data_IF_378663041837
#
_entry.id   IF_378663041837
#
_cell.length_a   1.000
_cell.length_b   1.000
_cell.length_c   1.000
_cell.angle_alpha   90.00
_cell.angle_beta   90.00
_cell.angle_gamma   90.00
#
_symmetry.space_group_name_H-M   'P 1'
#
loop_
_entity.id
_entity.type
_entity.pdbx_description
1 polymer ?
#
# COMPACT_ATOMS: atom_id res chain seq x y z
N UNK A 1 -19.35 -10.52 11.60
CA UNK A 1 -19.81 -9.78 10.36
C UNK A 1 -18.53 -9.71 9.67
N UNK A 2 -18.68 -10.02 8.14
CA UNK A 2 -18.18 -9.84 6.94
C UNK A 2 -16.44 -8.53 7.02
N UNK A 3 -15.51 -8.82 7.42
CA UNK A 3 -14.81 -7.49 7.31
C UNK A 3 -14.57 -6.79 5.68
N UNK A 4 -13.92 -5.46 6.13
CA UNK A 4 -14.63 -4.99 5.06
C UNK A 4 -13.10 -3.97 4.73
N UNK A 5 -12.94 -3.78 2.80
CA UNK A 5 -11.77 -3.41 2.69
C UNK A 5 -11.92 -2.21 1.79
N UNK A 6 -11.22 -1.25 1.85
CA UNK A 6 -11.06 -0.75 0.52
C UNK A 6 -9.73 -0.99 -0.25
N UNK A 7 -10.00 -0.70 -1.36
CA UNK A 7 -8.71 -1.09 -2.42
C UNK A 7 -8.47 0.62 -2.87
N UNK A 8 -7.54 1.34 -2.79
CA UNK A 8 -7.19 2.47 -3.89
C UNK A 8 -6.35 1.90 -4.73
N UNK A 9 -6.66 2.38 -6.11
CA UNK A 9 -5.82 1.61 -7.54
C UNK A 9 -5.87 0.27 -7.52
N UNK A 10 -7.36 0.29 -7.83
CA UNK A 10 -8.25 -1.04 -7.86
C UNK A 10 -8.20 -1.45 -9.62
N UNK A 11 -7.74 -0.21 -10.02
CA UNK A 11 -8.59 -0.31 -11.81
C UNK A 11 -7.43 -1.17 -12.57
N UNK A 12 -6.34 -1.64 -12.17
CA UNK A 12 -5.39 -2.66 -13.16
C UNK A 12 -3.97 -3.03 -11.89
N UNK A 13 -3.40 -4.28 -12.46
CA UNK A 13 -2.27 -4.85 -11.85
C UNK A 13 -3.05 -5.36 -10.12
N UNK A 14 -1.52 -4.64 -9.62
CA UNK A 14 -2.00 -5.79 -8.03
C UNK A 14 -3.35 -5.23 -7.43
N UNK A 15 -3.36 -4.01 -6.97
CA UNK A 15 -4.56 -3.32 -6.59
C UNK A 15 -6.03 -4.51 -6.79
N UNK A 16 -6.00 -4.68 -8.34
CA UNK A 16 -7.41 -4.84 -8.77
C UNK A 16 -7.06 -7.21 -8.31
N UNK A 17 -6.34 -7.34 -8.73
CA UNK A 17 -6.06 -8.73 -8.08
C UNK A 17 -6.24 -9.00 -6.52
N UNK A 18 -5.33 -8.06 -5.84
CA UNK A 18 -5.74 -7.80 -4.41
C UNK A 18 -7.56 -7.86 -4.22
N UNK A 19 -7.96 -6.76 -4.81
CA UNK A 19 -9.71 -6.53 -4.34
C UNK A 19 -10.44 -7.80 -5.00
N UNK A 20 -9.95 -8.42 -5.91
CA UNK A 20 -10.92 -9.81 -6.50
C UNK A 20 -10.52 -11.17 -5.71
N UNK A 21 -9.18 -11.17 -4.87
CA UNK A 21 -8.79 -11.94 -4.12
C UNK A 21 -9.65 -11.45 -2.56
N UNK A 22 -9.65 -10.61 -2.09
CA UNK A 22 -10.32 -9.90 -1.24
C UNK A 22 -12.12 -10.74 -1.00
N UNK A 23 -12.60 -9.65 -1.72
CA UNK A 23 -13.70 -10.54 -2.37
C UNK A 23 -14.32 -11.87 -2.44
N UNK A 24 -13.09 -12.77 -3.06
CA UNK A 24 -13.50 -13.98 -3.11
C UNK A 24 -13.11 -14.95 -1.64
N UNK A 25 -12.40 -14.27 -0.87
CA UNK A 25 -12.78 -14.32 0.55
C UNK A 25 -13.48 -13.89 1.57
N UNK A 26 -14.37 -13.37 0.84
CA UNK A 26 -15.74 -13.29 1.38
C UNK A 26 -16.26 -11.98 2.47
N UNK A 27 -14.91 -10.57 1.69
CA UNK A 27 -14.93 -9.46 2.58
C UNK A 27 -15.92 -8.79 1.50
N UNK A 28 -16.28 -7.90 2.13
CA UNK A 28 -16.92 -6.74 1.51
C UNK A 28 -15.97 -5.69 1.35
N UNK A 29 -15.61 -5.35 0.05
CA UNK A 29 -15.07 -4.46 -0.69
C UNK A 29 -15.02 -3.66 -1.35
N UNK A 30 -14.95 -2.43 -0.81
CA UNK A 30 -15.41 -0.80 -1.82
C UNK A 30 -13.64 -0.96 -2.88
N UNK A 31 -13.94 -0.04 -3.84
CA UNK A 31 -12.68 -0.03 -4.62
C UNK A 31 -12.26 1.27 -5.61
N UNK A 32 -11.72 1.57 -5.33
CA UNK A 32 -11.12 2.99 -5.88
C UNK A 32 -9.96 3.77 -6.83
N UNK A 33 -9.89 4.18 -8.09
CA UNK A 33 -8.71 4.96 -8.69
C UNK A 33 -9.91 5.63 -10.05
N UNK A 34 -8.80 5.87 -10.63
CA UNK A 34 -9.43 7.06 -11.86
C UNK A 34 -10.09 6.94 -13.05
N UNK A 35 -9.71 5.77 -13.58
CA UNK A 35 -10.84 5.14 -14.68
C UNK A 35 -11.79 4.83 -14.47
N UNK A 36 -12.68 5.48 -14.29
CA UNK A 36 -14.62 5.16 -13.96
C UNK A 36 -14.54 3.57 -14.67
N UNK A 37 -14.55 3.68 -16.25
CA UNK A 37 -15.01 2.41 -16.92
C UNK A 37 -14.68 0.92 -16.49
N UNK A 38 -13.32 1.56 -15.84
CA UNK A 38 -12.75 0.13 -15.33
C UNK A 38 -13.45 -0.33 -14.02
N UNK A 39 -13.39 0.49 -13.10
CA UNK A 39 -14.10 0.22 -11.91
C UNK A 39 -15.50 -0.24 -12.02
N UNK A 40 -16.82 0.34 -13.14
CA UNK A 40 -17.41 0.09 -13.08
C UNK A 40 -17.26 -1.46 -13.81
N UNK A 41 -16.47 -1.81 -14.84
CA UNK A 41 -16.49 -3.34 -15.26
C UNK A 41 -15.81 -4.40 -14.48
N UNK A 42 -15.40 -3.88 -13.10
CA UNK A 42 -14.80 -4.95 -11.77
C UNK A 42 -16.78 -5.13 -11.18
N UNK A 43 -17.37 -4.30 -11.13
CA UNK A 43 -18.61 -4.57 -10.01
C UNK A 43 -19.02 -5.20 -10.57
N UNK A 44 -19.54 -4.92 -12.83
CA UNK A 44 -20.04 -6.20 -13.15
C UNK A 44 -19.68 -7.22 -13.14
N UNK A 45 -18.56 -7.75 -13.05
CA UNK A 45 -17.94 -8.76 -12.83
C UNK A 45 -18.40 -9.63 -11.33
N UNK A 46 -18.97 -8.83 -10.71
CA UNK A 46 -19.35 -9.50 -9.73
C UNK A 46 -18.50 -9.91 -7.82
N UNK A 47 -18.98 -9.69 -6.69
CA UNK A 47 -17.90 -9.98 -5.67
C UNK A 47 -17.23 -8.35 -5.17
N UNK A 48 -17.64 -7.36 -5.83
CA UNK A 48 -17.25 -5.84 -5.26
C UNK A 48 -18.28 -5.30 -4.70
N UNK A 49 -18.23 -4.50 -3.46
CA UNK A 49 -19.21 -4.09 -3.23
C UNK A 49 -19.72 -2.56 -3.78
N UNK A 50 -18.71 -1.99 -3.47
CA UNK A 50 -19.37 -0.38 -4.27
C UNK A 50 -17.77 0.15 -4.42
N UNK A 51 -17.71 1.43 -5.37
CA UNK A 51 -16.80 2.04 -6.01
C UNK A 51 -16.90 3.39 -5.63
N UNK A 52 -15.84 4.16 -5.90
CA UNK A 52 -15.75 5.44 -5.88
C UNK A 52 -14.68 5.80 -7.12
N UNK A 53 -14.62 7.05 -8.26
CA UNK A 53 -13.43 7.71 -8.58
C UNK A 53 -12.93 8.57 -7.81
N UNK A 54 -11.90 8.32 -7.69
CA UNK A 54 -10.85 8.64 -7.08
C UNK A 54 -9.78 9.36 -7.64
N UNK A 55 -9.06 10.68 -7.77
CA UNK A 55 -7.70 10.58 -7.94
C UNK A 55 -6.83 11.27 -6.91
N UNK A 56 -5.46 10.58 -6.48
CA UNK A 56 -5.22 10.95 -5.09
C UNK A 56 -4.43 12.56 -5.55
N UNK A 57 -4.43 12.60 -6.20
CA UNK A 57 -3.49 14.17 -6.58
C UNK A 57 -4.97 15.67 -5.96
N UNK A 58 -6.08 14.81 -6.57
CA UNK A 58 -6.84 16.22 -6.00
C UNK A 58 -7.05 16.65 -4.86
N UNK A 59 -7.11 17.63 -4.11
CA UNK A 59 -7.49 17.86 -3.05
C UNK A 59 -8.70 17.38 -2.47
N UNK A 60 -9.69 17.11 -3.50
CA UNK A 60 -10.77 16.43 -2.29
C UNK A 60 -10.92 14.76 -2.47
N UNK A 61 -9.59 14.54 -2.68
CA UNK A 61 -9.80 12.69 -2.37
C UNK A 61 -10.02 12.47 -1.13
N UNK A 62 -9.39 13.08 0.57
CA UNK A 62 -9.67 12.60 1.41
C UNK A 62 -11.39 12.81 1.43
N UNK A 63 -11.95 13.42 0.69
CA UNK A 63 -13.64 13.56 1.29
C UNK A 63 -14.09 12.47 0.29
N UNK A 64 -13.89 12.03 -1.21
CA UNK A 64 -14.35 10.99 -1.54
C UNK A 64 -13.98 9.82 -0.98
N UNK A 65 -12.60 9.53 -0.16
CA UNK A 65 -12.63 8.28 0.59
C UNK A 65 -13.56 8.27 2.11
N UNK A 66 -13.92 9.44 2.25
CA UNK A 66 -14.68 8.85 3.44
C UNK A 66 -16.46 8.54 3.33
N UNK A 67 -16.62 8.96 2.13
CA UNK A 67 -17.82 8.73 1.06
C UNK A 67 -17.76 7.10 0.85
N UNK A 68 -16.68 7.27 0.83
CA UNK A 68 -16.56 5.83 -0.17
C UNK A 68 -16.94 4.29 1.32
N UNK A 69 -15.84 4.74 2.49
CA UNK A 69 -15.99 3.87 3.90
C UNK A 69 -16.95 3.79 4.37
N UNK A 70 -18.26 5.45 3.78
CA UNK A 70 -19.56 5.08 4.33
C UNK A 70 -20.46 4.65 3.41
N UNK A 71 -20.12 4.97 2.14
CA UNK A 71 -21.03 3.50 1.12
C UNK A 71 -20.68 2.02 1.73
N UNK A 72 -19.66 1.54 2.35
CA UNK A 72 -19.51 0.36 2.46
C UNK A 72 -19.71 -0.20 3.63
N UNK A 73 -19.91 0.99 4.37
CA UNK A 73 -20.42 0.99 5.86
C UNK A 73 -19.19 0.42 6.67
N UNK A 74 -18.50 1.26 6.50
CA UNK A 74 -17.39 0.79 7.84
C UNK A 74 -15.76 0.64 6.92
N UNK A 75 -14.31 0.27 7.17
CA UNK A 75 -13.29 -0.14 7.13
C UNK A 75 -12.87 -0.84 8.22
N UNK A 76 -12.07 -1.53 7.70
CA UNK A 76 -11.39 -2.81 8.87
C UNK A 76 -9.78 -2.84 7.99
N UNK A 77 -9.93 -2.89 6.82
CA UNK A 77 -8.43 -2.94 5.68
C UNK A 77 -8.30 -1.48 4.72
N UNK A 78 -7.77 -0.92 4.92
CA UNK A 78 -7.20 0.31 3.82
C UNK A 78 -6.16 -0.72 2.58
N UNK A 79 -6.19 -0.65 1.58
CA UNK A 79 -4.83 -0.81 0.87
C UNK A 79 -4.65 0.21 -0.09
N UNK A 80 -3.30 0.79 -0.30
CA UNK A 80 -2.84 1.37 -0.94
C UNK A 80 -2.16 1.01 -1.65
N UNK A 81 -3.03 0.96 -3.22
CA UNK A 81 -1.93 0.42 -4.75
C UNK A 81 -1.57 1.88 -5.84
N UNK A 82 -2.29 3.02 -5.22
CA UNK A 82 -1.77 3.89 -6.31
C UNK A 82 -0.65 4.59 -6.22
N UNK A 83 0.02 4.56 -7.45
CA UNK A 83 1.21 5.07 -7.71
C UNK A 83 1.82 4.98 -9.36
N UNK A 84 2.83 6.07 -9.83
CA UNK A 84 3.36 5.63 -10.84
C UNK A 84 5.05 6.14 -10.59
N UNK A 85 5.53 5.47 -12.00
CA UNK A 85 6.70 6.23 -12.00
C UNK A 85 6.99 5.91 -13.82
N UNK A 86 8.25 6.50 -13.99
CA UNK A 86 8.94 6.71 -14.75
C UNK A 86 10.61 6.39 -14.99
N UNK A 87 11.50 5.53 -16.24
CA UNK A 87 12.73 5.81 -16.27
C UNK A 87 12.75 7.51 -16.88
N UNK A 88 13.66 7.76 -15.98
CA UNK A 88 13.94 9.20 -16.43
C UNK A 88 15.23 9.49 -16.14
N UNK A 89 15.56 9.49 -17.20
CA UNK A 89 17.67 9.71 -17.67
C UNK A 89 17.85 10.91 -18.00
N UNK A 90 17.00 11.79 -18.69
CA UNK A 90 16.75 12.94 -18.98
C UNK A 90 16.50 13.90 -17.93
N UNK A 91 15.87 13.78 -16.58
CA UNK A 91 15.51 14.45 -16.13
C UNK A 91 14.36 15.52 -16.34
N UNK A 92 13.05 14.59 -17.08
CA UNK A 92 12.15 15.46 -17.30
C UNK A 92 11.54 15.73 -16.31
N UNK A 93 11.21 17.40 -15.94
CA UNK A 93 10.97 17.84 -14.44
C UNK A 93 9.25 17.64 -14.23
N UNK A 94 8.28 17.08 -15.76
CA UNK A 94 6.88 17.28 -15.65
C UNK A 94 6.85 15.27 -15.30
N UNK A 95 7.73 14.75 -15.58
CA UNK A 95 7.78 13.25 -15.15
C UNK A 95 8.30 13.15 -13.32
N UNK A 96 9.16 13.75 -13.05
CA UNK A 96 9.51 13.72 -11.49
C UNK A 96 8.57 14.35 -11.22
N UNK A 97 7.77 15.60 -11.40
CA UNK A 97 6.64 15.85 -10.35
C UNK A 97 5.39 15.26 -10.50
N UNK A 98 5.05 14.73 -11.52
CA UNK A 98 3.65 13.79 -11.47
C UNK A 98 3.88 12.76 -10.56
N UNK A 99 5.14 12.30 -10.70
CA UNK A 99 6.12 10.97 -9.44
C UNK A 99 5.63 11.61 -8.16
N UNK A 100 6.09 12.92 -7.93
CA UNK A 100 6.15 13.46 -6.50
C UNK A 100 4.58 13.44 -5.90
N UNK A 101 3.60 14.30 -7.12
CA UNK A 101 2.56 14.76 -6.62
C UNK A 101 1.80 13.54 -5.89
N UNK A 102 1.94 12.65 -6.90
CA UNK A 102 1.21 10.62 -6.85
C UNK A 102 1.65 10.07 -5.68
N UNK A 103 3.09 10.03 -5.44
CA UNK A 103 3.59 8.96 -5.08
C UNK A 103 3.93 9.66 -3.45
N UNK A 104 4.01 10.98 -3.35
CA UNK A 104 3.90 11.76 -2.01
C UNK A 104 3.35 12.46 -1.90
N UNK A 105 2.71 13.64 -2.21
CA UNK A 105 1.16 13.98 -1.78
C UNK A 105 0.42 13.40 -1.49
N UNK A 106 -0.56 12.78 -2.63
CA UNK A 106 -1.09 12.10 -2.70
C UNK A 106 -1.40 10.76 -1.85
N UNK A 107 -0.15 10.02 -2.12
CA UNK A 107 -0.25 9.27 -0.94
C UNK A 107 -0.07 9.40 0.33
N UNK A 108 0.10 10.66 1.10
CA UNK A 108 -0.04 11.26 2.62
C UNK A 108 -0.95 11.52 2.43
N UNK A 109 -1.98 12.00 1.58
CA UNK A 109 -3.13 12.45 1.84
C UNK A 109 -4.12 11.20 2.16
N UNK A 110 -4.26 10.55 1.16
CA UNK A 110 -5.32 9.13 1.40
C UNK A 110 -4.89 8.22 2.59
N UNK A 111 -2.90 7.70 3.12
CA UNK A 111 -2.78 7.21 4.09
C UNK A 111 -3.12 7.57 4.91
N UNK A 112 -3.11 9.13 5.28
CA UNK A 112 -3.64 9.77 6.61
C UNK A 112 -5.07 10.12 6.83
N UNK A 113 -5.84 9.71 5.64
CA UNK A 113 -7.49 10.16 6.34
C UNK A 113 -7.72 8.43 6.82
N UNK A 114 -7.06 7.53 6.12
CA UNK A 114 -7.53 6.24 6.57
C UNK A 114 -6.73 6.28 7.84
N UNK A 115 -5.85 6.31 8.34
CA UNK A 115 -5.74 6.32 9.54
C UNK A 115 -5.73 7.31 10.78
N UNK A 116 -6.57 8.50 10.45
CA UNK A 116 -7.27 9.41 11.19
C UNK A 116 -8.47 8.74 11.49
N UNK A 117 -9.19 8.32 10.51
CA UNK A 117 -10.15 7.50 10.17
C UNK A 117 -10.27 6.23 11.31
N UNK A 118 -9.59 5.37 11.10
CA UNK A 118 -8.97 4.22 12.41
C UNK A 118 -9.06 4.92 13.71
N UNK A 119 -8.21 5.90 14.08
CA UNK A 119 -7.77 6.17 15.11
C UNK A 119 -9.45 6.99 15.91
N UNK A 120 -10.32 7.76 14.99
CA UNK A 120 -11.53 8.40 15.52
C UNK A 120 -11.94 6.89 16.07
N UNK A 121 -12.13 5.47 15.18
CA UNK A 121 -12.78 4.81 15.47
C UNK A 121 -12.92 3.86 16.89
N UNK A 122 -11.30 4.27 17.18
CA UNK A 122 -10.16 3.39 18.36
C UNK A 122 -10.42 4.19 19.66
N UNK A 123 -10.82 5.15 19.64
CA UNK A 123 -11.50 6.46 20.75
C UNK A 123 -12.63 6.49 20.87
N UNK A 124 -13.81 5.42 20.36
CA UNK A 124 -15.04 5.54 20.58
C UNK A 124 -15.13 4.38 21.43
N UNK A 125 -15.61 4.77 23.26
CA UNK A 125 -16.00 3.73 24.61
C UNK A 125 -16.80 2.86 23.74
N UNK A 126 -16.73 1.77 23.20
CA UNK A 126 -17.18 0.22 23.11
C UNK A 126 -16.95 -0.19 24.77
N UNK A 127 -18.24 -0.33 25.42
CA UNK A 127 -18.53 -0.64 26.94
C UNK A 127 -16.91 -1.48 27.41
N UNK A 128 -16.41 -0.59 28.24
CA UNK A 128 -15.16 -1.50 28.92
C UNK A 128 -15.61 -2.29 30.20
N UNK A 129 -16.13 -3.14 29.58
CA UNK A 129 -15.89 -3.92 30.72
C UNK A 129 -15.29 -5.37 30.48
N UNK A 130 -14.07 -5.40 29.83
CA UNK A 130 -13.64 -6.61 29.88
C UNK A 130 -11.88 -6.49 29.25
N UNK A 131 -11.66 -5.32 30.08
CA UNK A 131 -9.60 -5.30 29.63
C UNK A 131 -9.17 -5.28 31.05
N UNK A 132 -8.96 -6.75 32.14
CA UNK A 132 -8.08 -6.83 32.42
C UNK A 132 -7.29 -7.90 31.64
N UNK A 133 -6.40 -7.41 31.10
CA UNK A 133 -5.20 -8.43 30.41
C UNK A 133 -4.21 -8.54 31.60
N UNK A 134 -4.14 -9.77 31.48
CA UNK A 134 -2.30 -10.11 32.51
C UNK A 134 -1.36 -9.99 31.76
N UNK A 135 -0.68 -9.41 32.26
CA UNK A 135 1.17 -8.79 31.92
C UNK A 135 1.97 -10.01 31.24
N UNK A 136 1.71 -11.62 31.33
CA UNK A 136 2.31 -12.38 30.80
C UNK A 136 1.94 -12.75 29.46
N UNK A 137 0.42 -12.50 28.60
CA UNK A 137 0.51 -12.17 27.09
C UNK A 137 0.92 -11.07 26.60
N UNK A 138 2.07 -10.06 27.09
CA UNK A 138 2.24 -9.07 26.04
C UNK A 138 3.02 -9.84 24.92
N UNK A 139 3.58 -11.02 24.21
CA UNK A 139 4.18 -11.21 23.16
C UNK A 139 3.53 -11.67 22.17
N UNK A 140 1.72 -11.41 22.47
CA UNK A 140 1.12 -11.65 21.10
C UNK A 140 0.99 -10.48 20.92
N UNK A 141 1.22 -9.10 20.56
CA UNK A 141 0.67 -8.30 20.16
C UNK A 141 -0.06 -7.76 18.17
N UNK A 142 0.01 -8.72 17.91
CA UNK A 142 -0.51 -9.08 16.45
C UNK A 142 -2.08 -9.47 17.15
N UNK A 143 -2.87 -9.99 18.64
CA UNK A 143 -4.26 -10.10 18.51
C UNK A 143 -5.33 -9.05 18.72
N UNK A 144 -4.70 -8.08 19.00
CA UNK A 144 -5.37 -6.87 19.50
C UNK A 144 -5.45 -5.92 18.29
N UNK A 145 -4.70 -6.08 17.10
CA UNK A 145 -5.15 -4.70 16.46
C UNK A 145 -5.99 -5.42 14.90
N UNK A 146 -7.00 -4.32 15.47
CA UNK A 146 -8.84 -4.72 14.46
C UNK A 146 -8.61 -4.03 13.07
N UNK A 147 -7.43 -2.88 13.25
CA UNK A 147 -7.72 -2.08 11.86
C UNK A 147 -6.19 -2.01 11.00
N UNK A 148 -6.11 -2.22 9.90
CA UNK A 148 -4.94 -2.66 8.80
C UNK A 148 -5.13 -1.38 7.75
N UNK A 149 -3.52 -0.92 7.90
CA UNK A 149 -3.17 0.35 6.52
C UNK A 149 -1.92 -0.88 5.88
N UNK A 150 -2.26 -1.33 4.55
CA UNK A 150 -1.01 -1.96 3.72
C UNK A 150 -1.29 -1.39 2.69
N UNK A 151 0.17 -0.99 2.26
CA UNK A 151 0.76 0.11 1.08
C UNK A 151 1.90 -0.44 0.36
N UNK A 152 1.42 -0.83 -0.97
CA UNK A 152 2.20 -0.86 -2.08
C UNK A 152 3.66 -0.05 -2.27
N UNK A 153 4.37 -0.21 -2.03
CA UNK A 153 6.27 0.66 -1.75
C UNK A 153 6.86 0.18 -2.89
N UNK A 154 8.14 -0.51 -2.74
CA UNK A 154 8.86 -1.29 -3.80
C UNK A 154 10.33 -1.47 -3.12
N UNK A 155 10.98 -2.05 -3.83
CA UNK A 155 12.46 -2.40 -3.38
C UNK A 155 13.23 -1.37 -3.70
N UNK A 156 12.63 -0.31 -4.86
CA UNK A 156 13.32 1.04 -5.39
C UNK A 156 13.59 1.56 -4.04
N UNK A 157 13.37 1.86 -2.66
CA UNK A 157 13.04 2.75 -2.00
C UNK A 157 14.58 2.34 -1.10
N UNK A 158 14.69 0.72 -1.52
CA UNK A 158 16.03 0.13 -0.56
C UNK A 158 17.34 1.11 -0.83
N UNK A 159 17.72 1.46 -1.90
CA UNK A 159 18.74 2.56 -2.36
C UNK A 159 18.08 3.48 -3.81
N UNK A 160 19.17 4.68 -4.43
CA UNK A 160 18.64 5.52 -5.58
C UNK A 160 18.63 4.62 -6.20
N UNK A 161 17.89 5.14 -6.95
CA UNK A 161 18.42 4.28 -8.64
C UNK A 161 18.46 5.52 -9.90
N UNK A 162 19.18 5.93 -10.00
CA UNK A 162 19.80 7.01 -11.03
C UNK A 162 19.13 6.86 -12.30
N UNK A 163 18.09 5.47 -12.43
CA UNK A 163 17.73 5.58 -13.53
C UNK A 163 16.08 6.26 -13.88
N UNK A 164 15.80 6.51 -12.41
CA UNK A 164 14.64 6.38 -11.97
C UNK A 164 14.15 7.76 -10.38
N UNK A 165 14.53 8.73 -10.32
CA UNK A 165 15.09 9.62 -9.71
C UNK A 165 13.93 9.53 -8.45
N UNK A 166 13.08 10.40 -9.37
CA UNK A 166 11.40 10.84 -8.00
C UNK A 166 11.07 9.43 -7.90
N UNK A 167 10.94 8.23 -8.66
CA UNK A 167 10.40 6.64 -8.06
C UNK A 167 11.11 6.59 -7.07
N UNK A 168 12.12 6.20 -6.97
CA UNK A 168 13.62 5.55 -6.02
C UNK A 168 12.86 6.45 -5.03
N UNK A 169 13.27 7.92 -5.01
CA UNK A 169 12.55 8.74 -4.24
C UNK A 169 11.55 8.68 -3.44
N UNK A 170 10.52 8.82 -3.93
CA UNK A 170 8.84 8.75 -3.39
C UNK A 170 8.92 7.41 -2.70
N UNK A 171 9.37 5.95 -3.40
CA UNK A 171 9.57 4.98 -2.94
C UNK A 171 10.42 4.63 -1.34
N UNK A 172 11.01 5.26 -1.14
CA UNK A 172 11.90 5.64 0.25
C UNK A 172 11.37 6.40 0.88
N UNK A 173 10.42 7.71 0.96
CA UNK A 173 9.90 8.18 1.34
C UNK A 173 8.61 7.69 1.79
N UNK A 174 7.78 6.53 1.24
CA UNK A 174 6.61 5.88 1.15
C UNK A 174 6.96 4.78 2.89
N UNK A 175 8.59 4.08 2.36
CA UNK A 175 8.76 3.28 3.17
C UNK A 175 9.33 3.87 4.55
N UNK A 176 9.81 5.21 5.29
CA UNK A 176 10.20 6.05 5.98
C UNK A 176 8.97 5.96 6.87
N UNK A 177 7.75 6.89 5.88
CA UNK A 177 6.37 7.47 6.45
C UNK A 177 5.98 6.52 6.79
N UNK A 178 5.54 4.75 6.89
CA UNK A 178 4.62 3.77 6.93
C UNK A 178 5.32 3.38 8.47
N UNK A 179 6.84 3.30 8.40
CA UNK A 179 8.00 3.55 9.80
C UNK A 179 7.02 4.49 10.74
N UNK A 180 7.53 5.56 10.28
CA UNK A 180 6.82 6.77 11.30
C UNK A 180 5.30 6.39 11.98
N UNK A 181 4.36 5.93 10.98
CA UNK A 181 3.01 5.84 10.91
C UNK A 181 2.96 4.54 12.37
N UNK A 182 3.94 3.74 12.15
CA UNK A 182 3.38 2.07 12.85
C UNK A 182 4.22 2.81 14.25
N UNK A 183 5.42 3.94 14.49
CA UNK A 183 5.60 4.03 15.46
C UNK A 183 4.60 4.77 16.39
N UNK A 184 3.88 5.59 15.55
CA UNK A 184 2.30 6.75 15.75
C UNK A 184 1.81 5.91 16.31
N UNK A 185 1.10 5.30 15.62
CA UNK A 185 0.20 4.44 16.18
C UNK A 185 0.75 3.14 17.49
N UNK A 186 1.61 2.96 17.79
CA UNK A 186 2.15 2.11 19.14
C UNK A 186 2.12 3.20 20.59
N UNK A 187 2.68 4.77 20.30
CA UNK A 187 2.80 6.06 20.84
C UNK A 187 1.63 6.00 21.60
N UNK A 188 0.75 5.98 20.27
CA UNK A 188 -0.98 6.65 20.94
C UNK A 188 -1.78 5.37 20.98
N UNK A 189 -1.34 4.16 21.22
CA UNK A 189 -2.27 3.26 21.75
C UNK A 189 -2.97 2.25 21.08
N UNK A 190 -3.59 3.05 19.54
CA UNK A 190 -3.75 2.20 18.29
C UNK A 190 -3.80 1.29 17.99
N UNK A 191 -4.80 0.51 17.36
CA UNK A 191 -5.11 -0.71 17.49
C UNK A 191 -5.00 -1.22 15.85
N UNK A 192 -3.98 -0.24 15.30
CA UNK A 192 -3.58 -0.45 13.74
C UNK A 192 -2.16 -0.76 13.50
N UNK A 193 -2.70 -1.63 12.66
CA UNK A 193 -1.23 -2.78 11.98
C UNK A 193 -1.01 -2.07 10.61
N UNK A 194 0.18 -1.66 10.67
CA UNK A 194 0.77 -0.61 9.11
C UNK A 194 1.38 -1.98 8.58
N UNK A 195 1.51 -2.58 7.32
CA UNK A 195 2.35 -3.21 6.48
C UNK A 195 2.88 -2.56 5.52
N UNK A 196 4.06 -2.53 5.04
CA UNK A 196 4.74 -2.02 3.64
C UNK A 196 5.28 -3.46 3.20
N UNK A 197 4.49 -2.87 1.65
CA UNK A 197 4.80 -4.54 0.81
C UNK A 197 5.51 -3.51 -0.24
N UNK A 198 6.42 -4.60 -0.43
CA UNK A 198 7.82 -3.76 -1.08
C UNK A 198 7.99 -5.12 -2.29
N UNK A 199 7.54 -4.81 -3.73
CA UNK A 199 7.51 -5.99 -4.66
C UNK A 199 8.93 -5.62 -5.73
N UNK A 200 9.40 -6.33 -6.19
CA UNK A 200 9.91 -6.21 -7.32
C UNK A 200 9.30 -5.65 -8.72
N UNK A 201 10.05 -6.52 -9.72
CA UNK A 201 8.88 -5.72 -10.63
C UNK A 201 7.80 -6.59 -11.30
N UNK A 202 6.81 -6.53 -11.72
CA UNK A 202 5.57 -6.84 -11.33
C UNK A 202 5.16 -6.57 -12.85
N UNK A 203 4.18 -7.48 -13.61
CA UNK A 203 4.07 -7.63 -14.79
C UNK A 203 2.29 -6.56 -15.00
N UNK A 204 2.95 -5.28 -15.13
CA UNK A 204 1.64 -4.27 -15.16
C UNK A 204 1.40 -3.53 -15.62
N UNK A 205 0.37 -2.45 -15.89
CA UNK A 205 0.13 -1.23 -16.68
C UNK A 205 1.61 -0.15 -16.43
N UNK A 206 2.22 -0.35 -15.63
CA UNK A 206 3.51 0.16 -15.15
C UNK A 206 5.05 0.11 -15.89
N UNK A 207 5.42 -0.76 -16.02
CA UNK A 207 6.00 -1.97 -16.31
C UNK A 207 6.02 -2.03 -17.84
N UNK A 208 4.49 -2.05 -18.36
CA UNK A 208 4.25 -1.83 -19.91
C UNK A 208 5.32 -1.58 -20.46
N UNK A 209 5.41 -2.73 -21.58
CA UNK A 209 6.62 -2.33 -22.79
C UNK A 209 7.88 -2.79 -22.55
N UNK A 210 8.63 -2.95 -21.17
CA UNK A 210 9.45 -2.99 -20.72
C UNK A 210 9.88 -4.81 -20.27
N UNK A 211 10.44 -4.79 -20.67
CA UNK A 211 11.68 -6.24 -20.50
C UNK A 211 12.46 -5.95 -18.90
N UNK A 212 12.22 -6.67 -17.97
CA UNK A 212 12.65 -6.98 -16.65
C UNK A 212 12.96 -8.13 -16.27
N UNK A 213 14.11 -8.55 -15.87
CA UNK A 213 14.40 -10.15 -15.12
C UNK A 213 13.23 -10.40 -14.02
N UNK A 214 13.12 -11.60 -13.69
CA UNK A 214 12.06 -11.68 -12.87
C UNK A 214 10.74 -11.49 -12.58
N UNK A 215 10.18 -10.78 -13.64
CA UNK A 215 9.04 -10.03 -13.55
C UNK A 215 7.90 -11.04 -12.50
N UNK A 216 7.39 -10.67 -11.81
CA UNK A 216 6.23 -11.44 -11.13
C UNK A 216 4.76 -11.79 -11.85
N UNK A 217 3.80 -12.67 -11.71
CA UNK A 217 2.33 -11.94 -12.02
C UNK A 217 2.12 -11.22 -10.77
N UNK A 218 0.69 -10.31 -11.22
CA UNK A 218 0.18 -9.60 -10.20
C UNK A 218 -0.77 -10.57 -9.30
N UNK A 219 -1.39 -11.97 -10.13
CA UNK A 219 -2.05 -12.64 -9.14
C UNK A 219 -1.14 -13.40 -8.31
N UNK A 220 -0.12 -13.51 -7.98
CA UNK A 220 0.41 -14.94 -7.44
C UNK A 220 1.26 -13.25 -6.55
N UNK A 221 1.50 -12.42 -6.59
CA UNK A 221 1.97 -10.83 -5.61
C UNK A 221 0.69 -11.13 -4.65
N UNK A 222 -0.89 -10.82 -5.46
CA UNK A 222 -1.71 -10.46 -4.94
C UNK A 222 -2.14 -11.51 -3.34
N UNK A 223 -1.68 -12.98 -3.89
CA UNK A 223 -1.71 -13.97 -2.68
C UNK A 223 -0.85 -13.64 -1.72
N UNK A 224 0.57 -13.14 -2.24
CA UNK A 224 1.59 -12.85 -0.88
C UNK A 224 1.02 -11.58 -0.31
N UNK A 225 0.59 -10.56 -0.77
CA UNK A 225 -0.08 -9.62 -0.17
C UNK A 225 -1.30 -9.65 0.92
N UNK A 226 -2.41 -10.58 0.63
CA UNK A 226 -2.95 -10.92 1.34
C UNK A 226 -2.49 -11.87 2.86
N UNK A 227 -1.80 -12.96 2.40
CA UNK A 227 -1.38 -13.47 3.12
C UNK A 227 -0.19 -12.76 4.13
N UNK A 228 0.42 -11.63 3.80
CA UNK A 228 1.50 -10.91 4.88
C UNK A 228 0.20 -10.09 5.71
N UNK A 229 -0.71 -9.46 5.02
CA UNK A 229 -1.80 -8.49 5.63
C UNK A 229 -2.55 -9.23 7.06
N UNK A 230 -2.66 -10.52 6.58
CA UNK A 230 -3.43 -11.39 7.44
C UNK A 230 -2.68 -11.96 8.42
N UNK A 231 -1.16 -12.06 8.08
CA UNK A 231 -0.32 -12.73 9.27
C UNK A 231 0.57 -11.27 10.13
N UNK A 232 -0.20 -9.93 9.77
CA UNK A 232 0.21 -8.43 10.68
C UNK A 232 1.90 -8.71 10.30
N UNK A 233 2.67 -8.67 9.31
CA UNK A 233 3.85 -8.42 8.89
C UNK A 233 3.82 -7.16 8.57
N UNK A 234 4.60 -6.57 8.95
CA UNK A 234 5.26 -5.51 8.99
C UNK A 234 5.60 -4.48 7.88
N UNK A 235 6.62 -5.16 7.29
CA UNK A 235 7.50 -5.24 6.51
C UNK A 235 7.08 -6.68 5.59
N UNK A 236 6.75 -6.66 4.07
CA UNK A 236 7.38 -7.79 3.35
C UNK A 236 8.07 -7.80 1.86
N UNK A 237 9.18 -8.00 1.65
CA UNK A 237 9.34 -7.91 0.14
C UNK A 237 9.08 -8.81 -0.56
N UNK A 238 8.16 -8.72 -1.88
CA UNK A 238 7.57 -10.19 -2.41
C UNK A 238 8.68 -10.76 -3.32
N UNK A 239 8.28 -11.93 -2.75
CA UNK A 239 9.44 -13.11 -3.65
C UNK A 239 11.17 -13.26 -2.99
N UNK A 240 11.33 -14.45 -2.60
CA UNK A 240 12.82 -14.21 -1.42
C UNK A 240 14.14 -13.83 -2.25
N UNK A 241 13.99 -14.17 -3.95
CA UNK A 241 15.12 -13.60 -4.63
C UNK A 241 15.11 -12.15 -4.31
N UNK A 242 14.00 -11.08 -4.45
CA UNK A 242 14.14 -9.96 -4.29
C UNK A 242 14.31 -9.68 -2.92
N UNK A 243 14.33 -10.66 -2.45
CA UNK A 243 14.45 -10.60 -0.58
C UNK A 243 16.10 -10.28 -0.25
N UNK A 244 16.71 -11.32 -1.02
CA UNK A 244 18.03 -11.44 -1.16
C UNK A 244 18.67 -10.03 -2.32
N UNK A 245 18.35 -9.84 -3.11
CA UNK A 245 19.15 -8.49 -3.45
C UNK A 245 19.08 -7.46 -2.55
N UNK A 246 17.97 -7.51 -2.03
CA UNK A 246 17.41 -5.79 -1.42
C UNK A 246 18.17 -6.14 0.15
N UNK A 247 18.99 -7.05 0.67
CA UNK A 247 20.17 -7.94 1.61
C UNK A 247 21.21 -7.23 1.25
N UNK A 248 21.55 -7.85 -0.26
CA UNK A 248 23.17 -7.51 -0.94
C UNK A 248 23.12 -5.66 -1.30
N UNK A 249 21.87 -5.28 -1.72
CA UNK A 249 21.99 -3.98 -2.10
C UNK A 249 22.24 -3.20 -0.79
N UNK A 250 22.39 -3.52 0.42
CA UNK A 250 22.08 -2.89 2.24
C UNK A 250 23.69 -2.85 1.94
N UNK A 251 24.50 -3.64 1.59
CA UNK A 251 26.21 -4.15 2.66
C UNK A 251 26.69 -3.12 1.08
N UNK A 252 26.46 -2.87 0.05
CA UNK A 252 26.84 -1.76 -0.82
C UNK A 252 27.00 -0.20 -0.07
N UNK A 253 28.07 -0.01 0.51
CA UNK A 253 28.46 1.44 0.98
C UNK A 253 28.16 2.23 -0.06
N UNK A 254 27.48 3.65 0.11
CA UNK A 254 26.97 4.50 -0.44
C UNK A 254 27.73 5.20 -1.70
N UNK A 255 29.20 5.18 -1.43
CA UNK A 255 30.19 5.69 -2.36
C UNK A 255 30.35 5.17 -3.33
N UNK A 256 30.20 3.40 -3.08
CA UNK A 256 30.41 2.35 -4.47
C UNK A 256 29.57 2.25 -4.84
N UNK A 257 27.64 2.40 -4.20
CA UNK A 257 26.95 2.32 -4.81
C UNK A 257 26.63 3.77 -6.07
N UNK A 258 27.16 4.47 -5.75
CA UNK A 258 26.71 6.05 -6.66
C UNK A 258 27.64 5.52 -7.97
N UNK A 259 28.52 4.94 -8.21
CA UNK A 259 29.82 4.81 -9.12
C UNK A 259 29.41 3.38 -10.05
N UNK A 260 28.17 2.38 -9.15
CA UNK A 260 27.56 1.30 -10.03
C UNK A 260 26.55 2.02 -11.09
N UNK A 261 27.01 1.78 -12.00
CA UNK A 261 25.97 1.79 -13.83
C UNK A 261 24.68 0.64 -13.58
N UNK A 262 23.61 1.09 -12.69
CA UNK A 262 22.59 -0.07 -12.18
C UNK A 262 21.53 0.99 -13.63
N UNK A 263 21.63 0.25 -14.92
CA UNK A 263 20.85 -0.04 -16.07
C UNK A 263 19.20 -1.24 -15.60
N UNK A 264 18.11 -0.05 -15.41
CA UNK A 264 16.89 -0.69 -15.45
C UNK A 264 16.39 -0.78 -16.48
#
# INVERSE_FOLDING_TARGET
MAKKAIVMGATSGIGMEVAKLLAAKGWQVGIAGRRIERLQALISQGGITCYQQIDVTSPNAPVQLLELIDKLGGMDLYFHSSGIGWQNNSLDIEKEMKTLETNGLGFTRMVDTAFNWFAAQSSTPTNKSDFSVPESKKKANHAYQNFRIACITSIAGTKGLGAAPSYSATKRFQNHYLECLSQQARMRHLPIAITDIRPGFVKTDLIAGSSYPLQLKPEDVAKHIVNAIENGKEVKVIDWRYDILVFLWRLIPRWLWTRLRITT
#
